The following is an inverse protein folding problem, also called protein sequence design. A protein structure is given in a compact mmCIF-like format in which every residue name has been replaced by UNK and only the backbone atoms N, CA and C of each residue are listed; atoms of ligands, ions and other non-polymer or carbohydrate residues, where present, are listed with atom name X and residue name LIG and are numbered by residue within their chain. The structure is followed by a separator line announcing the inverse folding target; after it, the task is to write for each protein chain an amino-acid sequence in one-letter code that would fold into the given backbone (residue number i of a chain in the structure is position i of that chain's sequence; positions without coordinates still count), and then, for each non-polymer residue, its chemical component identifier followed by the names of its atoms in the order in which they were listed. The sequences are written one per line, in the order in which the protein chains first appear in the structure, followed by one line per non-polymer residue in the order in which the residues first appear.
data_IF_908924778843
#
_entry.id   IF_908924778843
#
_cell.length_a   1.000
_cell.length_b   1.000
_cell.length_c   1.000
_cell.angle_alpha   90.00
_cell.angle_beta   90.00
_cell.angle_gamma   90.00
#
_symmetry.space_group_name_H-M   'P 1'
#
loop_
_entity.id
_entity.type
_entity.pdbx_description
1 polymer ?
#
# COMPACT_ATOMS: atom_id res chain seq x y z
N UNK A 1 5.62 19.27 7.64
CA UNK A 1 4.92 19.14 8.79
C UNK A 1 5.46 17.40 8.31
N UNK A 2 5.65 16.46 7.45
CA UNK A 2 6.02 15.19 7.54
C UNK A 2 7.20 15.17 8.13
N UNK A 3 8.34 15.86 7.65
CA UNK A 3 9.46 15.01 8.12
C UNK A 3 10.22 15.95 9.37
N UNK A 4 9.12 17.23 10.25
CA UNK A 4 9.01 17.36 11.31
C UNK A 4 9.22 16.29 12.09
N UNK A 5 7.66 15.50 11.94
CA UNK A 5 7.03 14.83 12.64
C UNK A 5 7.78 13.29 13.16
N UNK A 6 8.72 12.86 11.56
CA UNK A 6 9.54 11.89 11.50
C UNK A 6 11.05 12.07 12.44
N UNK A 7 11.67 13.51 11.95
CA UNK A 7 12.72 13.85 13.06
C UNK A 7 12.50 13.84 14.42
N UNK A 8 11.26 14.77 14.67
CA UNK A 8 11.11 14.54 16.21
C UNK A 8 10.71 13.27 17.08
N UNK A 9 10.02 12.77 16.55
CA UNK A 9 9.90 11.17 16.82
C UNK A 9 11.00 10.51 17.11
N UNK A 10 12.35 10.61 16.06
CA UNK A 10 13.63 10.43 16.03
C UNK A 10 14.24 10.52 17.21
N UNK A 11 13.77 12.06 17.05
CA UNK A 11 15.22 12.66 18.68
C UNK A 11 14.24 11.97 19.55
N UNK A 12 12.99 12.14 20.37
CA UNK A 12 12.64 11.58 21.66
C UNK A 12 13.07 10.45 20.96
N UNK A 13 13.16 8.96 20.55
CA UNK A 13 13.49 8.02 20.43
C UNK A 13 15.21 7.94 20.83
N UNK A 14 15.92 8.70 20.22
CA UNK A 14 17.51 8.56 20.47
C UNK A 14 17.58 9.51 22.16
N UNK A 15 16.88 9.70 22.56
CA UNK A 15 17.06 10.20 24.01
C UNK A 15 16.60 9.29 24.88
N UNK A 16 16.12 8.41 24.99
CA UNK A 16 15.46 7.17 25.32
C UNK A 16 16.21 5.56 24.79
N UNK A 17 17.33 6.02 24.23
CA UNK A 17 18.08 4.90 23.85
C UNK A 17 17.43 3.80 22.90
N UNK A 18 16.11 3.97 22.15
CA UNK A 18 15.16 3.37 21.29
C UNK A 18 15.90 3.12 19.98
N UNK A 19 15.49 2.04 18.82
CA UNK A 19 15.91 1.97 17.72
C UNK A 19 15.13 3.34 17.04
N UNK A 20 15.56 3.81 16.07
CA UNK A 20 15.15 4.24 15.11
C UNK A 20 13.80 3.73 14.28
N UNK A 21 12.82 4.73 14.58
CA UNK A 21 11.64 4.41 13.68
C UNK A 21 11.67 5.50 11.74
N UNK A 22 11.51 4.22 11.38
CA UNK A 22 11.13 4.68 9.65
C UNK A 22 10.33 4.46 8.68
N UNK A 23 9.62 4.71 8.43
CA UNK A 23 8.78 4.20 7.17
C UNK A 23 9.13 3.90 6.18
N UNK A 24 8.36 2.82 5.52
CA UNK A 24 9.04 2.21 4.36
C UNK A 24 8.09 2.82 3.50
N UNK A 25 8.49 2.95 1.79
CA UNK A 25 7.96 3.39 0.50
C UNK A 25 6.60 2.86 0.47
N UNK A 26 6.68 1.32 0.95
CA UNK A 26 5.43 0.86 0.67
C UNK A 26 4.19 1.21 1.76
N UNK A 27 4.49 1.62 3.16
CA UNK A 27 4.21 1.67 4.05
C UNK A 27 3.29 3.36 4.32
N UNK A 28 3.82 4.14 3.57
CA UNK A 28 3.82 5.72 3.72
C UNK A 28 3.84 6.88 2.50
N UNK A 29 2.96 7.04 1.75
CA UNK A 29 3.57 8.98 1.40
C UNK A 29 5.17 9.17 2.09
N UNK A 30 4.75 9.04 3.48
CA UNK A 30 6.18 9.86 3.88
C UNK A 30 7.53 9.58 3.99
N UNK A 31 7.04 7.91 3.97
CA UNK A 31 8.38 6.83 3.76
C UNK A 31 8.88 7.68 1.81
N UNK A 32 8.19 7.41 0.69
CA UNK A 32 8.06 8.11 -0.40
C UNK A 32 9.00 9.58 -0.34
N UNK A 33 8.14 10.43 0.59
CA UNK A 33 8.65 11.83 0.23
C UNK A 33 10.44 11.73 0.88
N UNK A 34 10.89 10.82 1.99
CA UNK A 34 12.15 11.14 2.72
C UNK A 34 12.88 9.96 1.46
N UNK A 35 12.38 8.72 1.05
CA UNK A 35 13.47 8.06 0.67
C UNK A 35 13.88 9.37 -1.18
N UNK A 36 12.85 9.57 -1.13
CA UNK A 36 13.41 10.60 -2.80
C UNK A 36 14.33 11.63 -2.67
N UNK A 37 14.10 12.70 -1.38
CA UNK A 37 14.98 13.70 -1.11
C UNK A 37 16.58 12.76 -0.36
N UNK A 38 16.62 11.76 0.14
CA UNK A 38 17.61 11.05 0.08
C UNK A 38 18.52 10.71 -1.07
N UNK A 39 18.06 10.03 -1.91
CA UNK A 39 18.21 9.10 -2.95
C UNK A 39 18.40 9.86 -4.18
N UNK A 40 17.60 10.69 -4.52
CA UNK A 40 17.71 11.56 -5.88
C UNK A 40 18.26 12.44 -5.30
N UNK A 41 18.59 13.76 -4.78
CA UNK A 41 18.43 14.81 -4.54
C UNK A 41 17.82 15.82 -4.98
N UNK A 42 17.86 16.81 -4.72
CA UNK A 42 16.32 17.94 -5.43
C UNK A 42 17.18 18.78 -5.68
N UNK A 43 17.57 19.92 -7.12
CA UNK A 43 18.08 21.14 -7.26
C UNK A 43 17.13 22.37 -7.26
N UNK A 44 15.84 21.62 -7.21
CA UNK A 44 15.00 22.77 -7.25
C UNK A 44 13.87 22.32 -6.25
N UNK A 45 12.89 22.42 -5.61
CA UNK A 45 12.33 22.69 -4.31
C UNK A 45 11.00 21.24 -4.29
N UNK A 46 11.43 19.46 -3.76
CA UNK A 46 11.07 18.91 -4.25
C UNK A 46 9.40 19.19 -3.81
N UNK A 47 8.81 18.41 -4.82
CA UNK A 47 6.71 18.56 -4.86
C UNK A 47 6.55 17.59 -4.58
N UNK A 48 5.48 16.91 -3.89
CA UNK A 48 4.94 15.81 -3.33
C UNK A 48 4.33 15.21 -5.07
N UNK A 49 3.39 16.19 -5.61
CA UNK A 49 2.56 15.50 -7.31
C UNK A 49 3.08 15.04 -7.95
N UNK A 50 4.97 15.45 -8.19
CA UNK A 50 5.69 15.19 -9.18
C UNK A 50 6.07 13.69 -8.79
N UNK A 51 5.61 13.35 -7.50
CA UNK A 51 6.65 11.81 -7.19
C UNK A 51 5.97 10.73 -7.33
N UNK A 52 6.83 9.43 -8.38
CA UNK A 52 5.95 8.06 -8.66
C UNK A 52 6.19 7.60 -7.06
N UNK A 53 4.82 7.08 -6.56
CA UNK A 53 4.43 6.21 -5.49
C UNK A 53 4.50 4.98 -6.49
N UNK A 54 5.11 4.14 -6.54
CA UNK A 54 4.68 2.47 -7.03
C UNK A 54 3.49 1.68 -6.71
N UNK A 55 2.59 2.36 -5.06
CA UNK A 55 2.24 1.56 -3.91
C UNK A 55 0.63 2.19 -4.29
N UNK A 56 0.22 3.14 -5.28
CA UNK A 56 -1.03 3.82 -5.17
C UNK A 56 -2.01 3.60 -5.06
N UNK A 57 -2.20 2.76 -5.09
CA UNK A 57 -3.51 1.69 -4.67
C UNK A 57 -3.49 1.04 -3.73
N UNK A 58 -2.29 1.00 -2.91
CA UNK A 58 -2.14 0.57 -1.27
C UNK A 58 -1.70 1.47 -0.44
N UNK A 59 -1.30 2.92 -1.09
CA UNK A 59 -1.36 4.01 -0.02
C UNK A 59 -2.02 5.07 -0.64
N UNK A 60 -3.31 4.28 -0.29
CA UNK A 60 -4.54 5.52 -0.10
C UNK A 60 -4.82 6.19 1.13
N UNK A 61 -5.72 7.63 1.10
CA UNK A 61 -6.63 8.28 2.16
C UNK A 61 -7.04 7.14 3.15
N UNK A 62 -7.90 6.83 2.69
CA UNK A 62 -8.89 6.11 3.28
C UNK A 62 -8.23 4.46 4.44
N UNK A 63 -7.17 4.42 4.04
CA UNK A 63 -6.51 3.17 4.71
C UNK A 63 -5.29 3.73 5.52
N UNK A 64 -4.89 5.04 5.57
CA UNK A 64 -4.05 5.45 6.08
C UNK A 64 -3.90 5.16 7.69
N UNK A 65 -5.04 5.24 8.25
CA UNK A 65 -5.18 4.64 9.63
C UNK A 65 -4.76 3.33 9.77
N UNK A 66 -5.13 2.10 9.26
CA UNK A 66 -5.05 0.53 9.25
C UNK A 66 -3.77 0.75 9.09
N UNK A 67 -2.87 1.35 7.93
CA UNK A 67 -1.33 1.39 8.34
C UNK A 67 -0.23 1.66 9.03
N UNK A 68 -1.02 2.94 9.44
CA UNK A 68 -0.05 4.07 10.33
C UNK A 68 -0.47 4.27 12.01
N UNK A 69 -1.41 3.54 12.50
CA UNK A 69 -2.28 3.43 13.34
C UNK A 69 -1.04 2.84 14.38
N UNK A 70 -1.49 1.16 14.11
CA UNK A 70 -0.29 0.26 14.51
C UNK A 70 1.22 0.38 14.71
N UNK A 71 1.49 1.15 13.91
CA UNK A 71 2.96 1.83 14.15
C UNK A 71 3.11 2.89 15.11
N UNK A 72 2.69 4.21 15.04
CA UNK A 72 1.92 5.09 15.70
C UNK A 72 1.76 4.81 17.48
N UNK A 73 0.65 3.44 17.63
CA UNK A 73 0.37 2.59 18.93
C UNK A 73 1.76 2.62 19.49
N UNK A 74 2.89 1.41 18.65
CA UNK A 74 3.78 0.86 18.97
C UNK A 74 4.74 2.11 19.42
N UNK A 75 5.09 2.85 19.26
CA UNK A 75 5.89 4.13 19.44
C UNK A 75 5.59 4.87 20.63
N UNK A 76 4.05 4.85 21.17
CA UNK A 76 3.21 6.02 22.05
C UNK A 76 2.48 7.20 21.78
N UNK A 77 2.19 7.01 20.38
CA UNK A 77 1.82 8.24 20.11
C UNK A 77 -0.02 8.49 19.28
N UNK A 78 0.04 7.05 19.64
CA UNK A 78 -1.49 6.53 19.00
C UNK A 78 -2.14 5.97 20.82
N UNK A 79 -3.40 6.82 20.89
CA UNK A 79 -4.38 6.06 21.87
C UNK A 79 -4.57 4.93 21.86
N UNK A 80 -5.08 3.92 22.65
CA UNK A 80 -5.86 2.80 22.70
C UNK A 80 -6.66 2.73 22.38
N UNK A 81 -7.56 4.11 22.39
CA UNK A 81 -9.21 4.31 21.73
C UNK A 81 -8.80 4.23 20.06
N UNK A 82 -7.90 4.64 19.60
CA UNK A 82 -7.59 5.05 18.37
C UNK A 82 -7.10 3.87 17.52
N UNK A 83 -6.32 2.85 18.41
CA UNK A 83 -6.07 1.46 17.85
C UNK A 83 -7.35 0.35 18.24
N UNK A 84 -8.20 0.65 18.80
CA UNK A 84 -9.38 -0.63 19.10
C UNK A 84 -10.06 0.10 17.90
N UNK A 85 -10.41 1.02 17.34
CA UNK A 85 -11.29 1.61 16.46
C UNK A 85 -10.61 0.78 15.10
N UNK A 86 -9.57 1.13 15.35
CA UNK A 86 -8.81 0.48 13.64
C UNK A 86 -9.05 -1.07 13.84
N UNK A 87 -8.86 -1.84 14.71
CA UNK A 87 -8.86 -2.97 15.00
C UNK A 87 -10.56 -3.83 14.75
N UNK A 88 -11.36 -2.86 15.27
CA UNK A 88 -12.90 -2.96 14.76
C UNK A 88 -13.47 -2.37 13.41
N UNK A 89 -12.69 -1.53 12.72
CA UNK A 89 -12.49 -1.25 10.89
C UNK A 89 -12.70 -2.36 10.47
N UNK A 90 -11.19 -3.05 10.75
CA UNK A 90 -10.68 -3.81 9.87
C UNK A 90 -11.27 -5.29 9.93
N UNK A 91 -11.66 -5.53 11.54
CA UNK A 91 -13.01 -7.09 11.90
C UNK A 91 -13.68 -6.61 11.13
N UNK A 92 -14.54 -5.55 10.61
CA UNK A 92 -15.69 -5.06 10.07
C UNK A 92 -16.17 -5.29 8.39
N UNK A 93 -14.81 -4.94 8.45
CA UNK A 93 -14.26 -5.03 6.91
C UNK A 93 -14.59 -6.27 6.33
N UNK A 94 -13.41 -7.18 6.76
CA UNK A 94 -12.98 -8.28 6.84
C UNK A 94 -14.72 -9.57 6.28
N UNK A 95 -15.60 -8.79 7.81
CA UNK A 95 -16.97 -10.10 7.93
C UNK A 95 -17.71 -9.54 6.98
N UNK A 96 -17.87 -7.97 6.59
CA UNK A 96 -18.63 -7.98 5.33
C UNK A 96 -18.29 -8.41 4.03
N UNK A 97 -16.64 -8.10 3.59
CA UNK A 97 -16.19 -8.26 2.46
C UNK A 97 -16.60 -10.52 2.63
N UNK A 98 -16.17 -10.80 4.02
CA UNK A 98 -16.40 -12.40 3.77
C UNK A 98 -17.58 -12.44 3.27
N UNK A 99 -19.16 -11.88 3.82
CA UNK A 99 -20.43 -12.25 4.19
C UNK A 99 -20.53 -12.00 2.66
N UNK A 100 -20.36 -10.74 1.84
CA UNK A 100 -20.33 -10.76 0.41
C UNK A 100 -19.64 -11.87 -0.57
N UNK A 101 -18.51 -12.40 -0.57
CA UNK A 101 -17.84 -13.74 -1.24
C UNK A 101 -18.77 -14.88 -0.56
N UNK A 102 -19.58 -15.15 0.13
CA UNK A 102 -20.16 -16.55 0.33
C UNK A 102 -21.73 -16.55 0.20
N UNK A 103 -22.18 -15.45 0.04
CA UNK A 103 -23.82 -15.14 -0.26
C UNK A 103 -23.66 -14.77 -1.86
N UNK A 104 -24.59 -15.99 -2.10
CA UNK A 104 -25.43 -16.06 -3.07
C UNK A 104 -26.61 -15.00 -3.80
N UNK A 105 -26.48 -14.14 -5.08
CA UNK A 105 -27.61 -14.07 -5.40
C UNK A 105 -27.90 -14.68 -6.49
N UNK A 106 -29.33 -14.26 -6.61
CA UNK A 106 -30.07 -15.00 -8.15
C UNK A 106 -30.66 -13.84 -9.16
N UNK A 107 -31.09 -14.24 -10.15
CA UNK A 107 -31.40 -13.03 -11.02
C UNK A 107 -32.36 -12.17 -10.65
N UNK A 108 -33.34 -12.83 -10.47
CA UNK A 108 -34.69 -12.51 -10.21
C UNK A 108 -34.34 -11.11 -9.26
N UNK A 109 -33.37 -11.34 -8.39
CA UNK A 109 -32.90 -10.09 -6.89
C UNK A 109 -31.85 -9.05 -7.48
N UNK A 110 -31.85 -9.11 -8.52
CA UNK A 110 -30.40 -8.36 -9.11
C UNK A 110 -30.69 -7.75 -9.96
N UNK A 111 -31.01 -8.23 -11.34
CA UNK A 111 -31.37 -7.82 -12.46
C UNK A 111 -32.08 -6.53 -12.77
N UNK A 112 -33.15 -6.22 -11.45
CA UNK A 112 -33.67 -4.97 -12.07
C UNK A 112 -32.77 -3.88 -11.20
N UNK A 113 -31.44 -4.04 -10.50
CA UNK A 113 -30.98 -3.17 -9.85
C UNK A 113 -29.69 -2.58 -11.19
N UNK A 114 -29.46 -3.91 -11.67
CA UNK A 114 -28.02 -3.89 -12.75
C UNK A 114 -28.92 -2.87 -14.39
N UNK A 115 -30.02 -3.72 -14.52
CA UNK A 115 -30.98 -2.77 -15.64
C UNK A 115 -30.48 -1.36 -15.15
N UNK A 116 -31.45 -0.89 -14.17
CA UNK A 116 -31.86 0.61 -13.75
C UNK A 116 -29.92 1.14 -13.97
N UNK A 117 -29.04 0.46 -13.39
CA UNK A 117 -27.89 0.75 -13.64
C UNK A 117 -26.71 0.49 -15.11
N UNK A 118 -27.42 -0.09 -16.18
CA UNK A 118 -26.79 0.15 -17.36
C UNK A 118 -26.16 -0.85 -17.28
N UNK A 119 -26.06 -1.93 -16.21
CA UNK A 119 -25.07 -3.18 -16.48
C UNK A 119 -25.87 -4.30 -17.06
N UNK A 120 -24.59 -5.49 -17.29
CA UNK A 120 -25.01 -6.54 -18.05
C UNK A 120 -25.69 -7.59 -17.34
N UNK A 121 -26.90 -8.07 -17.55
CA UNK A 121 -28.06 -8.82 -17.15
C UNK A 121 -27.05 -10.48 -16.50
N UNK A 122 -27.78 -11.20 -15.28
CA UNK A 122 -26.99 -12.43 -15.23
C UNK A 122 -28.17 -12.92 -15.27
N UNK A 123 -27.36 -14.61 -15.77
CA UNK A 123 -28.50 -15.64 -16.32
C UNK A 123 -28.54 -16.63 -15.43
N UNK A 124 -27.87 -16.81 -14.37
CA UNK A 124 -27.72 -17.76 -13.41
C UNK A 124 -27.36 -16.91 -12.10
N UNK A 125 -27.40 -17.44 -10.80
CA UNK A 125 -27.01 -17.40 -9.50
C UNK A 125 -25.50 -17.35 -9.35
N UNK A 126 -25.09 -15.91 -9.13
CA UNK A 126 -23.89 -15.55 -8.57
C UNK A 126 -23.40 -15.21 -7.70
N UNK A 127 -22.09 -15.32 -6.74
CA UNK A 127 -21.37 -14.46 -5.91
C UNK A 127 -21.90 -12.60 -5.71
N UNK A 128 -22.66 -12.45 -4.27
CA UNK A 128 -22.97 -10.99 -4.26
C UNK A 128 -21.41 -10.26 -4.97
N UNK A 129 -20.43 -10.50 -4.60
CA UNK A 129 -18.65 -9.88 -4.07
C UNK A 129 -18.26 -9.68 -5.99
N UNK A 130 -18.73 -10.75 -6.56
CA UNK A 130 -18.59 -10.75 -8.04
C UNK A 130 -19.44 -9.48 -8.70
N UNK A 131 -20.47 -9.13 -8.31
CA UNK A 131 -21.39 -8.39 -9.06
C UNK A 131 -21.39 -7.05 -8.59
N UNK A 132 -21.36 -6.94 -7.07
CA UNK A 132 -20.51 -5.53 -6.69
C UNK A 132 -19.33 -4.82 -6.95
N UNK A 133 -18.46 -5.63 -7.84
CA UNK A 133 -16.99 -5.35 -7.88
C UNK A 133 -17.45 -4.44 -9.24
N UNK A 134 -18.18 -4.67 -10.47
CA UNK A 134 -18.75 -3.87 -10.99
C UNK A 134 -18.94 -2.86 -11.37
N UNK A 135 -17.91 -1.83 -12.77
CA UNK A 135 -17.74 -0.36 -12.17
C UNK A 135 -19.40 0.37 -12.05
N UNK A 136 -20.53 -0.15 -12.89
CA UNK A 136 -22.02 0.48 -13.09
C UNK A 136 -22.34 0.45 -11.89
N UNK A 137 -21.82 0.05 -11.02
CA UNK A 137 -22.74 -0.12 -9.78
C UNK A 137 -21.80 0.43 -8.34
N UNK A 138 -22.80 1.51 -7.36
CA UNK A 138 -22.01 2.63 -6.48
C UNK A 138 -22.52 1.24 -5.20
N UNK A 139 -21.93 1.53 -4.20
CA UNK A 139 -22.27 1.15 -2.80
C UNK A 139 -23.97 1.07 -2.55
N UNK A 140 -24.45 2.07 -2.70
CA UNK A 140 -26.14 2.22 -2.56
C UNK A 140 -26.62 1.87 -2.96
N UNK A 141 -26.42 1.06 -4.55
CA UNK A 141 -27.09 -0.67 -4.91
C UNK A 141 -26.70 -1.43 -4.61
N UNK A 142 -24.85 -1.60 -3.84
CA UNK A 142 -25.01 -2.76 -3.01
C UNK A 142 -26.14 -3.43 -1.62
N UNK A 143 -26.28 -2.32 -1.12
CA UNK A 143 -27.31 -2.16 -0.14
C UNK A 143 -28.32 -2.33 -0.29
N UNK A 144 -29.00 -2.20 -2.03
CA UNK A 144 -30.37 -3.03 -2.33
C UNK A 144 -30.44 -4.24 -2.54
N UNK A 145 -29.07 -5.48 -2.37
CA UNK A 145 -29.20 -6.64 -2.38
C UNK A 145 -29.46 -7.26 -1.07
N UNK A 146 -30.53 -8.60 -1.59
CA UNK A 146 -31.39 -9.01 -0.40
C UNK A 146 -30.53 -9.40 0.59
N UNK A 147 -30.75 -8.72 1.94
CA UNK A 147 -29.79 -9.33 3.31
C UNK A 147 -29.03 -8.67 3.88
N UNK A 148 -28.35 -7.42 2.72
CA UNK A 148 -27.03 -6.70 2.94
C UNK A 148 -27.10 -5.24 3.39
N UNK A 149 -28.31 -4.83 3.49
CA UNK A 149 -28.79 -3.55 4.74
C UNK A 149 -29.23 -4.24 6.30
N UNK A 150 -29.96 -5.71 5.97
CA UNK A 150 -29.86 -6.34 7.78
C UNK A 150 -28.40 -7.20 8.40
N UNK A 151 -28.04 -7.08 7.32
CA UNK A 151 -26.51 -7.19 7.47
C UNK A 151 -25.70 -6.14 8.33
N UNK A 152 -25.70 -4.85 7.66
CA UNK A 152 -25.19 -3.62 8.21
C UNK A 152 -25.53 -3.29 9.27
N UNK A 153 -26.85 -3.22 9.50
CA UNK A 153 -27.67 -3.22 10.99
C UNK A 153 -27.02 -3.86 11.84
N UNK A 154 -27.42 -5.26 11.38
CA UNK A 154 -27.04 -6.52 12.80
C UNK A 154 -25.67 -6.16 12.95
N UNK A 155 -24.77 -5.85 12.24
CA UNK A 155 -23.46 -5.92 12.86
C UNK A 155 -22.82 -4.52 13.49
N UNK A 156 -24.00 -3.31 13.37
CA UNK A 156 -23.48 -2.11 13.85
C UNK A 156 -21.92 -1.65 12.68
N UNK A 157 -22.35 -1.76 11.47
CA UNK A 157 -21.12 -1.20 10.52
C UNK A 157 -21.62 -0.19 10.12
N UNK A 158 -20.36 0.71 10.33
CA UNK A 158 -20.42 2.24 9.98
C UNK A 158 -19.88 2.62 8.70
N UNK A 159 -20.49 3.93 8.17
CA UNK A 159 -20.04 4.61 6.66
C UNK A 159 -18.38 4.28 6.46
N UNK A 160 -17.60 4.42 7.03
CA UNK A 160 -16.14 4.31 6.92
C UNK A 160 -15.68 2.71 6.93
N UNK A 161 -16.54 1.64 7.30
CA UNK A 161 -16.21 0.30 7.21
C UNK A 161 -17.31 0.02 5.43
N UNK A 162 -17.96 0.46 5.51
CA UNK A 162 -18.65 0.32 4.25
C UNK A 162 -17.89 0.65 3.05
N UNK A 163 -17.15 2.03 3.28
CA UNK A 163 -16.28 2.05 2.06
C UNK A 163 -14.73 1.86 2.20
N UNK A 164 -14.43 1.47 2.51
CA UNK A 164 -13.23 0.67 2.91
C UNK A 164 -13.91 -1.17 2.35
N UNK A 165 -14.89 -1.73 2.45
CA UNK A 165 -14.97 -2.87 2.14
C UNK A 165 -15.53 -2.32 0.13
N UNK A 166 -16.19 -1.10 -0.14
CA UNK A 166 -16.44 -0.78 -1.45
C UNK A 166 -15.20 -0.51 -2.18
N UNK A 167 -13.95 -0.57 -1.56
CA UNK A 167 -12.82 -0.02 -2.29
C UNK A 167 -12.38 -1.11 -2.76
N UNK A 168 -12.22 -2.46 -1.37
CA UNK A 168 -11.84 -3.73 -1.56
C UNK A 168 -12.51 -4.19 -2.68
N UNK A 169 -13.69 -4.32 -2.34
CA UNK A 169 -14.27 -5.01 -3.82
C UNK A 169 -14.29 -4.33 -5.22
N UNK A 170 -14.07 -3.17 -4.91
CA UNK A 170 -14.23 -2.52 -6.42
C UNK A 170 -12.90 -2.84 -6.87
N UNK A 171 -11.19 -2.59 -6.06
CA UNK A 171 -10.32 -2.74 -6.49
C UNK A 171 -9.15 -3.97 -6.34
N UNK A 172 -10.17 -5.14 -6.02
CA UNK A 172 -9.97 -6.39 -5.48
C UNK A 172 -8.14 -6.78 -6.07
N UNK A 173 -8.49 -6.89 -7.76
CA UNK A 173 -7.52 -7.43 -8.55
C UNK A 173 -6.21 -6.40 -8.40
N UNK A 174 -6.50 -5.18 -8.35
CA UNK A 174 -5.50 -4.18 -8.70
C UNK A 174 -4.41 -3.82 -6.86
N UNK A 175 -5.24 -4.23 -5.90
CA UNK A 175 -4.90 -3.94 -4.90
C UNK A 175 -3.72 -5.55 -4.76
N UNK A 176 -4.19 -6.94 -5.39
CA UNK A 176 -3.77 -8.26 -5.03
C UNK A 176 -1.95 -7.85 -6.16
N UNK A 177 -2.49 -7.44 -7.54
CA UNK A 177 -1.43 -7.20 -8.38
C UNK A 177 -0.47 -6.30 -7.80
N UNK A 178 -1.03 -5.07 -6.93
CA UNK A 178 0.20 -4.23 -6.57
C UNK A 178 1.08 -4.67 -5.53
N UNK A 179 0.40 -5.30 -4.82
CA UNK A 179 0.57 -6.19 -3.28
C UNK A 179 1.59 -7.20 -4.21
N UNK A 180 1.66 -8.14 -4.64
CA UNK A 180 2.43 -8.82 -5.60
C UNK A 180 3.33 -7.88 -5.75
N UNK A 181 3.36 -6.71 -6.21
CA UNK A 181 4.57 -5.97 -6.94
C UNK A 181 5.17 -5.80 -5.90
N UNK A 182 4.92 -4.62 -4.93
CA UNK A 182 5.13 -4.62 -3.22
C UNK A 182 5.89 -5.85 -2.59
N UNK A 183 5.65 -6.90 -2.77
CA UNK A 183 6.26 -8.02 -2.29
C UNK A 183 7.44 -8.41 -2.65
N UNK A 184 7.57 -8.06 -4.20
CA UNK A 184 8.75 -8.65 -4.79
C UNK A 184 9.96 -7.55 -4.70
N UNK A 185 9.26 -6.01 -4.67
CA UNK A 185 10.44 -5.15 -4.23
C UNK A 185 10.70 -5.06 -3.13
N UNK A 186 10.23 -5.50 -1.74
CA UNK A 186 10.05 -6.07 -0.51
C UNK A 186 11.36 -6.82 -0.02
N UNK A 187 11.69 -7.65 -1.12
CA UNK A 187 12.33 -9.03 -1.12
C UNK A 187 13.85 -8.00 -1.32
N UNK A 188 14.00 -7.04 -2.26
CA UNK A 188 15.00 -6.27 -2.46
C UNK A 188 15.53 -5.13 -1.47
N UNK A 189 14.50 -5.20 -0.69
CA UNK A 189 14.82 -4.18 0.37
C UNK A 189 15.81 -4.56 1.14
N UNK A 190 15.14 -6.01 1.79
CA UNK A 190 16.12 -6.92 2.75
C UNK A 190 16.89 -7.28 2.23
N UNK A 191 17.67 -6.88 1.08
CA UNK A 191 19.22 -7.57 0.82
C UNK A 191 19.70 -6.25 0.65
N UNK A 192 20.66 -6.44 1.91
CA UNK A 192 21.28 -4.97 2.53
C UNK A 192 22.57 -4.96 1.54
N UNK A 193 23.41 -4.00 1.25
CA UNK A 193 24.36 -3.69 0.68
C UNK A 193 25.86 -3.31 1.75
N UNK A 194 26.83 -3.77 1.86
CA UNK A 194 27.61 -3.47 2.98
C UNK A 194 28.14 -1.76 2.58
N UNK A 195 28.36 -1.22 3.96
CA UNK A 195 28.63 0.49 4.06
C UNK A 195 30.05 0.38 2.85
N UNK A 196 30.88 -0.90 3.12
CA UNK A 196 32.15 -0.41 2.26
C UNK A 196 32.34 -0.98 0.97
N UNK A 197 31.44 -1.40 -0.03
CA UNK A 197 31.15 -1.97 -1.51
C UNK A 197 31.82 -1.31 -2.00
N UNK A 198 32.73 -2.23 -2.78
CA UNK A 198 33.59 -0.89 -3.81
C UNK A 198 32.62 -1.29 -5.55
N UNK A 199 31.74 -0.62 -5.89
CA UNK A 199 30.94 -0.65 -6.85
C UNK A 199 32.20 -0.61 -8.15
N UNK A 200 33.33 -0.30 -7.89
CA UNK A 200 34.41 -0.03 -8.94
C UNK A 200 34.86 -1.46 -9.63
N UNK A 201 34.93 -2.64 -8.80
CA UNK A 201 34.92 -3.95 -8.76
C UNK A 201 33.79 -4.41 -10.17
N UNK A 202 32.89 -4.21 -10.47
CA UNK A 202 32.05 -4.44 -10.74
C UNK A 202 31.85 -3.39 -12.28
N UNK A 203 32.82 -4.72 -12.58
CA UNK A 203 33.32 -4.21 -14.55
C UNK A 203 31.82 -4.20 -15.51
N UNK A 204 30.65 -5.21 -15.42
CA UNK A 204 29.90 -5.65 -15.58
C UNK A 204 28.40 -4.75 -15.52
N UNK A 205 28.43 -3.72 -14.68
CA UNK A 205 27.41 -2.80 -14.38
C UNK A 205 27.99 -1.70 -15.26
N UNK A 206 26.86 -0.59 -15.64
CA UNK A 206 27.54 0.28 -16.44
C UNK A 206 28.14 1.19 -15.79
N UNK A 207 28.89 2.24 -16.41
CA UNK A 207 30.02 3.63 -16.04
C UNK A 207 29.02 4.24 -15.12
N UNK A 208 28.11 4.97 -15.79
CA UNK A 208 27.23 5.37 -15.34
C UNK A 208 26.71 5.25 -13.65
N UNK A 209 25.84 3.54 -13.78
CA UNK A 209 25.70 3.20 -12.35
C UNK A 209 26.77 3.22 -11.74
N UNK A 210 27.59 2.84 -12.09
CA UNK A 210 29.04 2.75 -11.07
C UNK A 210 29.20 3.95 -9.97
N UNK A 211 29.53 5.04 -11.53
CA UNK A 211 29.32 6.15 -10.21
C UNK A 211 28.47 6.83 -9.69
N UNK A 212 27.47 6.65 -10.07
CA UNK A 212 26.25 6.84 -9.07
C UNK A 212 25.57 6.26 -7.91
N UNK A 213 26.13 4.98 -8.23
CA UNK A 213 26.32 4.26 -6.71
C UNK A 213 27.38 4.38 -6.02
N UNK A 214 28.65 4.50 -6.37
CA UNK A 214 29.63 4.90 -5.90
C UNK A 214 29.38 6.16 -4.75
N UNK A 215 28.68 6.94 -5.11
CA UNK A 215 28.50 9.05 -4.91
C UNK A 215 27.30 8.18 -3.65
N UNK A 216 26.50 7.48 -4.13
CA UNK A 216 24.83 7.50 -3.33
C UNK A 216 25.61 6.67 -2.20
N UNK A 217 26.47 5.74 -2.63
CA UNK A 217 26.22 4.65 -1.36
C UNK A 217 25.00 4.23 -0.64
N UNK A 218 24.03 3.35 -1.95
CA UNK A 218 22.67 2.81 -1.40
C UNK A 218 23.02 1.82 -0.39
N UNK A 219 21.86 2.03 0.79
CA UNK A 219 22.12 0.41 1.84
C UNK A 219 21.30 -0.45 1.39
N UNK A 220 20.55 -0.43 0.22
CA UNK A 220 19.64 -1.69 -0.04
C UNK A 220 19.26 -1.69 -1.94
N UNK A 221 19.70 -3.09 -2.24
CA UNK A 221 19.41 -3.48 -3.37
C UNK A 221 17.89 -2.67 -4.04
N UNK A 222 17.21 -2.22 -3.16
CA UNK A 222 16.00 -1.93 -3.75
C UNK A 222 16.54 -0.61 -4.25
N UNK A 223 16.82 0.17 -3.18
CA UNK A 223 17.72 1.81 -3.18
C UNK A 223 18.53 2.15 -4.38
N UNK A 224 19.35 0.92 -4.50
CA UNK A 224 20.46 1.43 -5.68
C UNK A 224 19.28 1.28 -7.13
N UNK A 225 18.50 0.48 -7.08
CA UNK A 225 17.32 0.23 -8.10
C UNK A 225 16.26 1.42 -8.62
N UNK A 226 16.81 2.38 -7.43
CA UNK A 226 15.55 3.49 -7.42
C UNK A 226 16.59 4.70 -8.45
N UNK A 227 17.80 4.32 -8.00
CA UNK A 227 18.98 5.70 -8.66
C UNK A 227 18.61 5.89 -10.25
N UNK A 228 18.63 7.48 -10.21
CA UNK A 228 18.62 7.15 -11.59
C UNK A 228 19.45 6.84 -12.81
N UNK A 229 19.65 6.38 -13.56
CA UNK A 229 20.49 6.33 -14.46
C UNK A 229 21.27 4.55 -13.99
N UNK A 230 20.87 3.91 -12.78
CA UNK A 230 20.97 2.49 -12.55
C UNK A 230 19.93 1.83 -13.41
N UNK A 231 20.01 0.77 -14.70
CA UNK A 231 19.00 -0.05 -14.81
C UNK A 231 18.69 -0.97 -14.38
N UNK A 232 17.82 -1.79 -14.62
CA UNK A 232 17.33 -3.26 -14.12
C UNK A 232 18.13 -4.16 -14.63
N UNK A 233 19.41 -4.01 -15.47
CA UNK A 233 20.42 -5.23 -15.89
C UNK A 233 21.40 -4.78 -14.79
N UNK A 234 21.74 -3.35 -14.52
CA UNK A 234 22.47 -2.95 -13.86
C UNK A 234 22.50 -3.81 -11.96
N UNK A 235 20.55 -3.49 -11.83
CA UNK A 235 20.17 -4.06 -10.49
C UNK A 235 20.77 -5.93 -10.33
N UNK A 236 20.32 -6.39 -11.59
CA UNK A 236 20.72 -7.83 -11.94
C UNK A 236 22.17 -8.24 -11.68
N UNK A 237 23.26 -7.78 -12.30
CA UNK A 237 24.48 -8.10 -12.23
C UNK A 237 24.67 -7.77 -10.50
N UNK A 238 24.61 -6.68 -10.27
CA UNK A 238 24.33 -6.32 -8.54
C UNK A 238 24.33 -7.54 -7.69
N UNK A 239 23.05 -8.21 -7.58
CA UNK A 239 22.47 -9.20 -7.07
C UNK A 239 23.45 -10.36 -7.16
N UNK A 240 23.96 -10.77 -8.90
CA UNK A 240 24.37 -11.75 -9.08
C UNK A 240 25.48 -11.42 -8.07
N UNK A 241 26.29 -10.48 -8.25
CA UNK A 241 28.32 -10.04 -7.62
C UNK A 241 27.66 -10.30 -5.94
N UNK A 242 26.47 -10.00 -5.47
CA UNK A 242 26.43 -9.99 -4.11
C UNK A 242 26.09 -11.90 -3.56
N UNK A 243 26.01 -12.66 -4.85
CA UNK A 243 25.63 -14.39 -4.26
C UNK A 243 24.14 -14.67 -4.35
N UNK A 244 23.31 -14.07 -5.08
CA UNK A 244 21.78 -13.49 -4.89
C UNK A 244 21.00 -13.98 -6.16
#
# INVERSE_FOLDING_TARGET
AAQGLMAGINAALKIQKKEIFTLQRDEAYIGVLIDDLITKGTDEPYRMFTSRAEYRTLLRQDNADLRLTPKGFKIGLASKERMDRVIEKQLKTDLFINFLRKTSIKPVDVNPILEANKSALVTQSMKMFKIAARPQLGFSDVRKFPGVEEFILKNNIDNEVVEQTEVHVKYSGYIEKEKNSADKLLRLENIKIPANFDYQKIKSISFEAREKLTKIQPTTISQASRISGVSPSDVSVLLVYMGR
#
